data_IF_006742596762
#
_entry.id   IF_006742596762
#
_cell.length_a   1.000
_cell.length_b   1.000
_cell.length_c   1.000
_cell.angle_alpha   90.00
_cell.angle_beta   90.00
_cell.angle_gamma   90.00
#
_symmetry.space_group_name_H-M   'P 1'
#
loop_
_entity.id
_entity.type
_entity.pdbx_description
1 polymer ?
#
# COMPACT_ATOMS: atom_id res chain seq x y z
N UNK A 1 -1.06 -22.53 -0.82
CA UNK A 1 -1.54 -20.79 -2.11
C UNK A 1 -0.44 -20.04 -2.04
N UNK A 2 -0.42 -20.29 -4.09
CA UNK A 2 0.44 -19.19 -4.37
C UNK A 2 -0.37 -18.07 -4.67
N UNK A 3 0.06 -16.65 -4.11
CA UNK A 3 -0.77 -15.21 -4.44
C UNK A 3 -0.40 -15.29 -5.86
N UNK A 4 -0.86 -14.58 -7.25
CA UNK A 4 0.45 -14.31 -7.98
C UNK A 4 0.49 -12.90 -7.73
N UNK A 5 0.92 -12.21 -6.72
CA UNK A 5 1.60 -10.97 -6.30
C UNK A 5 2.91 -10.66 -6.27
N UNK A 6 3.60 -9.80 -6.40
CA UNK A 6 4.42 -9.16 -6.48
C UNK A 6 4.84 -8.05 -5.24
N UNK A 7 5.34 -8.33 -4.04
CA UNK A 7 5.51 -7.31 -2.85
C UNK A 7 6.84 -6.98 -2.68
N UNK A 8 6.96 -5.75 -2.91
CA UNK A 8 8.40 -5.06 -2.71
C UNK A 8 8.49 -3.88 -1.44
N UNK A 9 9.44 -3.32 -0.82
CA UNK A 9 9.67 -2.41 -0.18
C UNK A 9 10.42 -1.09 -0.55
N UNK A 10 10.42 -0.39 -0.49
CA UNK A 10 11.00 0.82 -0.78
C UNK A 10 10.87 2.06 0.32
N UNK A 11 12.01 2.84 -0.01
CA UNK A 11 12.18 4.10 0.84
C UNK A 11 10.62 5.39 0.22
N UNK A 12 10.43 5.79 1.28
CA UNK A 12 9.68 6.96 0.64
C UNK A 12 9.58 7.84 -0.42
N UNK A 13 11.34 7.95 -1.05
CA UNK A 13 12.02 9.25 -1.70
C UNK A 13 11.72 8.40 -3.15
N UNK A 14 11.27 6.90 -2.96
CA UNK A 14 11.12 6.36 -4.51
C UNK A 14 9.19 5.96 -4.82
N UNK A 15 8.35 6.26 -3.55
CA UNK A 15 7.17 5.96 -3.63
C UNK A 15 6.37 6.77 -5.29
N UNK A 16 7.02 7.72 -5.50
CA UNK A 16 6.75 8.86 -7.02
C UNK A 16 7.02 7.63 -8.34
N UNK A 17 7.80 6.50 -8.23
CA UNK A 17 8.46 6.45 -9.47
C UNK A 17 7.95 4.88 -9.46
N UNK A 18 8.41 4.02 -7.99
CA UNK A 18 7.71 2.80 -7.92
C UNK A 18 6.10 2.72 -8.04
N UNK A 19 5.48 3.51 -7.08
CA UNK A 19 3.94 3.80 -6.55
C UNK A 19 3.35 3.84 -8.32
N UNK A 20 3.61 4.51 -9.45
CA UNK A 20 3.06 4.37 -10.67
C UNK A 20 2.72 3.31 -10.90
N UNK A 21 3.79 2.07 -11.08
CA UNK A 21 4.00 0.59 -11.41
C UNK A 21 3.49 -0.13 -10.50
N UNK A 22 3.05 0.22 -9.48
CA UNK A 22 1.98 -0.52 -8.25
C UNK A 22 0.75 -0.82 -8.61
N UNK A 23 -0.26 -1.66 -8.08
CA UNK A 23 -1.64 -2.10 -8.35
C UNK A 23 -2.04 -1.46 -6.94
N UNK A 24 -1.14 -1.37 -5.92
CA UNK A 24 -1.87 -0.45 -4.65
C UNK A 24 -0.55 -0.15 -3.84
N UNK A 25 -0.53 0.91 -3.31
CA UNK A 25 0.47 1.57 -2.17
C UNK A 25 0.54 1.33 -0.90
N UNK A 26 1.14 0.73 -0.46
CA UNK A 26 0.88 0.97 1.14
C UNK A 26 2.02 1.53 2.06
N UNK A 27 1.72 2.40 2.89
CA UNK A 27 2.32 3.39 3.42
C UNK A 27 2.61 2.98 5.17
N UNK A 28 3.92 2.78 5.42
CA UNK A 28 4.52 2.07 6.80
C UNK A 28 3.72 3.06 7.81
N UNK A 29 3.31 2.53 9.20
CA UNK A 29 2.36 3.68 9.92
C UNK A 29 3.44 4.75 10.57
N UNK A 30 4.69 4.60 10.65
CA UNK A 30 5.70 5.84 11.18
C UNK A 30 5.49 6.90 9.95
N UNK A 31 5.39 6.83 8.48
CA UNK A 31 4.93 7.98 7.42
C UNK A 31 3.48 8.10 7.01
N UNK A 32 2.75 7.56 8.35
CA UNK A 32 1.22 7.92 7.82
C UNK A 32 1.00 9.14 7.68
N UNK A 33 1.59 10.50 8.02
CA UNK A 33 1.56 11.95 7.20
C UNK A 33 1.80 12.41 6.18
N UNK A 34 2.36 11.43 5.58
CA UNK A 34 2.59 11.40 3.98
C UNK A 34 1.26 11.14 2.94
N UNK A 35 0.45 10.34 3.53
CA UNK A 35 -0.44 9.60 2.97
C UNK A 35 -1.18 11.14 2.08
N UNK A 36 -1.77 12.18 2.17
CA UNK A 36 -2.19 12.79 1.49
C UNK A 36 -1.18 13.53 0.23
N UNK A 37 -0.11 13.55 0.55
CA UNK A 37 0.89 14.10 -0.82
C UNK A 37 1.16 12.58 -0.97
N UNK A 38 1.30 11.91 -1.17
CA UNK A 38 1.10 10.35 -1.88
C UNK A 38 0.09 9.78 -2.70
N UNK A 39 -0.81 10.35 -1.92
CA UNK A 39 -2.75 10.37 -3.13
C UNK A 39 -2.11 11.43 -3.78
N UNK A 40 -1.81 12.48 -3.67
CA UNK A 40 -1.58 13.33 -4.51
C UNK A 40 -0.49 13.28 -5.83
N UNK A 41 0.65 12.59 -5.23
CA UNK A 41 1.45 12.02 -6.78
C UNK A 41 1.06 11.05 -7.29
N UNK A 42 -0.26 10.37 -6.82
CA UNK A 42 -0.42 8.83 -7.52
C UNK A 42 -2.22 8.98 -7.17
N UNK A 43 -2.86 10.19 -7.98
CA UNK A 43 -3.89 10.38 -7.82
C UNK A 43 -4.95 8.92 -8.49
N UNK A 44 -4.62 8.14 -9.54
CA UNK A 44 -4.87 7.24 -9.83
C UNK A 44 -4.69 5.74 -9.08
N UNK A 45 -4.20 5.30 -8.23
CA UNK A 45 -3.80 4.25 -7.48
C UNK A 45 -4.08 4.26 -6.07
N UNK A 46 -4.98 3.30 -5.39
CA UNK A 46 -4.87 3.12 -4.04
C UNK A 46 -3.94 2.91 -3.19
N UNK A 47 -3.94 4.51 -2.52
CA UNK A 47 -2.79 4.40 -1.51
C UNK A 47 -3.26 4.77 0.03
N UNK A 48 -3.01 3.33 0.76
CA UNK A 48 -3.37 3.36 2.23
C UNK A 48 -2.17 2.86 3.10
N UNK A 49 -2.61 3.52 4.81
CA UNK A 49 -1.96 3.17 5.58
C UNK A 49 -2.21 1.64 6.60
N UNK A 50 -0.98 1.24 6.25
CA UNK A 50 -0.73 -0.49 7.08
C UNK A 50 -1.16 -0.07 8.49
N UNK A 51 -1.99 -0.82 8.90
CA UNK A 51 -2.62 -0.74 10.93
C UNK A 51 -1.14 -0.87 11.21
N UNK A 52 -1.57 -0.17 12.59
CA UNK A 52 -0.29 -0.18 13.17
C UNK A 52 -0.03 -1.01 14.30
N UNK A 53 -0.82 -2.21 14.22
CA UNK A 53 -1.04 -3.41 15.51
C UNK A 53 -0.60 -4.41 14.49
N UNK A 54 -1.28 -4.30 12.75
CA UNK A 54 -0.89 -5.95 12.14
C UNK A 54 1.10 -5.81 11.59
N UNK A 55 0.83 -3.89 11.86
CA UNK A 55 3.30 -4.04 11.06
C UNK A 55 3.68 -4.61 12.28
N UNK A 56 3.24 -4.23 13.72
CA UNK A 56 3.88 -4.74 14.90
C UNK A 56 3.84 -5.57 14.82
N UNK A 57 3.06 -6.03 14.83
CA UNK A 57 2.81 -8.06 15.21
C UNK A 57 3.32 -8.73 14.04
N UNK A 58 3.70 -7.89 12.93
CA UNK A 58 4.18 -8.48 11.43
C UNK A 58 3.52 -9.54 10.85
N UNK A 59 1.66 -8.96 10.82
CA UNK A 59 1.04 -10.21 10.50
C UNK A 59 0.77 -9.72 8.90
N UNK A 60 1.57 -10.26 7.85
CA UNK A 60 1.84 -10.66 6.34
C UNK A 60 0.29 -10.84 6.25
N UNK A 61 -0.39 -11.99 6.61
CA UNK A 61 -1.62 -12.08 6.15
C UNK A 61 -2.71 -11.22 6.26
N UNK A 62 -2.60 -10.84 7.49
CA UNK A 62 -4.03 -9.30 7.79
C UNK A 62 -3.26 -8.12 6.97
N UNK A 63 -1.76 -7.80 6.07
CA UNK A 63 -1.96 -7.37 5.53
C UNK A 63 -1.79 -7.34 3.63
N UNK A 64 -1.53 -8.23 4.04
CA UNK A 64 -1.70 -9.06 2.26
C UNK A 64 -3.33 -8.92 2.04
N UNK A 65 -4.52 -9.65 3.06
CA UNK A 65 -5.78 -9.16 2.71
C UNK A 65 -6.38 -7.73 2.75
N UNK A 66 -5.96 -7.06 3.52
CA UNK A 66 -6.06 -5.05 3.47
C UNK A 66 -5.54 -4.71 2.25
N UNK A 67 -4.27 -4.99 1.42
CA UNK A 67 -4.29 -4.75 0.21
C UNK A 67 -4.77 -5.42 -1.00
N UNK A 68 -5.56 -6.68 -0.96
CA UNK A 68 -6.47 -7.14 -1.80
C UNK A 68 -7.59 -6.66 -1.88
N UNK A 69 -8.04 -6.07 -0.45
CA UNK A 69 -9.80 -5.52 -0.45
C UNK A 69 -9.39 -4.17 -1.35
N UNK A 70 -7.98 -3.48 -1.09
CA UNK A 70 -8.22 -1.96 -1.66
C UNK A 70 -8.00 -2.42 -2.86
N UNK A 71 -7.17 -2.84 -3.97
CA UNK A 71 -7.46 -3.12 -5.06
C UNK A 71 -8.89 -3.67 -5.74
N UNK A 72 -9.28 -4.47 -5.22
CA UNK A 72 -10.80 -4.76 -5.56
C UNK A 72 -11.93 -3.48 -5.24
N UNK A 73 -11.66 -2.56 -4.28
CA UNK A 73 -11.88 -1.50 -4.13
C UNK A 73 -12.11 -0.14 -5.00
N UNK A 74 -10.75 -0.53 -5.58
CA UNK A 74 -10.50 0.36 -6.35
C UNK A 74 -11.21 0.10 -7.52
N UNK A 75 -10.89 -0.86 -7.89
CA UNK A 75 -11.87 -1.92 -9.19
C UNK A 75 -12.91 -1.84 -9.42
N UNK A 76 -14.00 -1.44 -8.24
CA UNK A 76 -15.31 -1.29 -8.35
C UNK A 76 -15.58 -0.09 -8.21
N UNK A 77 -15.10 0.87 -8.29
CA UNK A 77 -15.14 2.49 -9.11
C UNK A 77 -14.97 3.06 -10.14
#
# INVERSE_FOLDING_TARGET
MKFPVIIEAFPETLAGEKGQNADVVLLGPQIAYMLPEIQRLLPNKPVEVIDSLLYGKVDGLGVLKAAVAAIKKAAAN
#
